data_IF_978280555873
#
_entry.id   IF_978280555873
#
_cell.length_a   1.000
_cell.length_b   1.000
_cell.length_c   1.000
_cell.angle_alpha   90.00
_cell.angle_beta   90.00
_cell.angle_gamma   90.00
#
_symmetry.space_group_name_H-M   'P 1'
#
loop_
_entity.id
_entity.type
_entity.pdbx_description
1 polymer ?
#
# COMPACT_ATOMS: atom_id res chain seq x y z
N UNK A 1 26.42 7.40 17.84
CA UNK A 1 25.06 7.65 18.07
C UNK A 1 23.85 6.82 18.63
N UNK A 2 24.01 7.24 19.92
CA UNK A 2 22.67 6.51 20.53
C UNK A 2 21.42 6.64 20.07
N UNK A 3 20.99 6.20 18.95
CA UNK A 3 20.13 6.50 17.64
C UNK A 3 19.05 5.48 18.76
N UNK A 4 17.62 5.62 18.06
CA UNK A 4 16.16 4.96 18.21
C UNK A 4 16.42 3.84 18.11
N UNK A 5 15.95 2.65 19.03
CA UNK A 5 15.99 1.43 18.34
C UNK A 5 14.95 1.17 17.43
N UNK A 6 15.24 0.05 16.52
CA UNK A 6 14.24 0.03 15.14
C UNK A 6 12.71 -0.26 15.81
N UNK A 7 12.45 -0.43 17.04
CA UNK A 7 11.11 -0.67 17.73
C UNK A 7 11.10 0.72 18.43
N UNK A 8 11.49 1.31 18.74
CA UNK A 8 10.97 2.49 19.12
C UNK A 8 10.94 3.73 17.86
N UNK A 9 11.19 3.41 16.73
CA UNK A 9 10.88 4.25 15.32
C UNK A 9 9.77 3.41 14.66
N UNK A 10 9.22 2.42 14.71
CA UNK A 10 8.22 1.69 14.96
C UNK A 10 7.13 2.50 15.56
N UNK A 11 7.44 2.79 16.75
CA UNK A 11 6.01 3.06 17.73
C UNK A 11 5.85 4.51 17.62
N UNK A 12 7.03 5.12 17.49
CA UNK A 12 6.82 7.34 16.84
C UNK A 12 5.85 7.05 16.00
N UNK A 13 6.49 5.88 15.31
CA UNK A 13 5.65 6.06 13.68
C UNK A 13 4.67 6.01 13.62
N UNK A 14 3.91 5.27 14.28
CA UNK A 14 2.30 4.47 14.81
C UNK A 14 1.63 5.70 15.53
N UNK A 15 2.08 5.79 16.41
CA UNK A 15 1.81 7.42 17.45
C UNK A 15 1.41 8.15 16.44
N UNK A 16 2.56 8.89 15.46
CA UNK A 16 2.31 10.00 14.59
C UNK A 16 1.25 9.53 13.35
N UNK A 17 1.00 8.59 12.91
CA UNK A 17 0.32 8.08 11.87
C UNK A 17 -1.42 7.36 12.05
N UNK A 18 -1.51 6.93 13.30
CA UNK A 18 -2.59 6.38 13.43
C UNK A 18 -2.76 6.40 14.85
N UNK A 19 -2.78 7.40 15.71
CA UNK A 19 -2.63 7.73 17.65
C UNK A 19 -3.75 7.66 18.12
N UNK A 20 -5.28 6.85 17.29
CA UNK A 20 -6.20 6.13 17.59
C UNK A 20 -6.65 5.08 17.47
N UNK A 21 -5.74 4.49 16.47
CA UNK A 21 -5.00 2.81 16.44
C UNK A 21 -5.19 2.42 17.84
N UNK A 22 -5.88 0.95 17.92
CA UNK A 22 -5.85 0.51 19.31
C UNK A 22 -4.72 -0.68 18.98
N UNK A 23 -4.53 -0.76 18.07
CA UNK A 23 -3.33 -2.32 17.41
C UNK A 23 -2.55 -1.32 16.51
N UNK A 24 -1.38 -1.79 16.28
CA UNK A 24 -0.13 -1.67 15.49
C UNK A 24 0.38 -2.92 15.02
N UNK A 25 1.01 -3.13 14.30
CA UNK A 25 2.26 -3.88 13.57
C UNK A 25 3.52 -3.87 12.83
N UNK A 26 4.30 -4.46 13.15
CA UNK A 26 5.39 -4.09 12.11
C UNK A 26 6.39 -5.23 12.28
N UNK A 27 7.46 -4.92 11.09
CA UNK A 27 8.49 -6.11 11.02
C UNK A 27 9.78 -5.62 10.77
N UNK A 28 11.07 -5.71 10.88
CA UNK A 28 12.52 -5.18 10.33
C UNK A 28 12.50 -6.11 9.13
N UNK A 29 12.89 -6.01 7.98
CA UNK A 29 13.15 -6.53 6.81
C UNK A 29 14.67 -6.12 6.75
N UNK A 30 15.76 -7.10 7.25
CA UNK A 30 17.04 -7.05 6.95
C UNK A 30 17.84 -6.91 5.48
N UNK A 31 18.56 -6.39 5.06
CA UNK A 31 19.37 -6.13 3.63
C UNK A 31 18.94 -4.51 3.00
N UNK A 32 19.73 -4.93 1.93
CA UNK A 32 19.07 -3.39 1.45
C UNK A 32 17.73 -3.24 0.92
N UNK A 33 17.07 -2.36 1.13
CA UNK A 33 16.22 -1.74 0.76
C UNK A 33 15.97 -1.69 -0.43
N UNK A 34 14.69 -2.26 -1.15
CA UNK A 34 14.41 -2.12 -2.71
C UNK A 34 13.69 -0.89 -3.32
N UNK A 35 14.14 -0.06 -4.28
CA UNK A 35 13.50 0.64 -4.43
C UNK A 35 12.86 0.49 -6.31
N UNK A 36 11.91 0.65 -6.08
CA UNK A 36 10.91 -0.21 -7.62
C UNK A 36 11.52 0.98 -8.98
N UNK A 37 11.86 0.60 -10.47
CA UNK A 37 12.46 1.31 -11.34
C UNK A 37 11.22 1.45 -11.57
N UNK A 38 10.94 2.64 -12.09
CA UNK A 38 10.03 3.74 -13.12
C UNK A 38 9.51 2.42 -14.45
N UNK A 39 8.11 2.33 -14.59
CA UNK A 39 7.96 1.91 -16.11
C UNK A 39 9.15 1.86 -17.12
N UNK A 40 9.40 1.29 -17.86
CA UNK A 40 10.27 1.09 -18.80
C UNK A 40 9.25 0.62 -20.26
N UNK A 41 9.53 1.75 -21.27
CA UNK A 41 8.47 1.34 -22.39
C UNK A 41 9.25 0.97 -23.68
N UNK A 42 8.71 -0.56 -24.14
CA UNK A 42 9.02 -0.73 -25.62
C UNK A 42 8.69 0.35 -26.18
N UNK A 43 9.38 0.41 -28.28
CA UNK A 43 9.02 0.49 -29.22
C UNK A 43 7.73 0.67 -29.61
N UNK A 44 6.63 0.28 -29.40
CA UNK A 44 6.02 -0.03 -29.19
C UNK A 44 4.61 0.85 -28.53
N UNK A 45 5.22 1.38 -27.19
CA UNK A 45 4.15 1.93 -25.89
C UNK A 45 4.31 1.40 -24.87
N UNK A 46 4.46 -0.01 -25.05
CA UNK A 46 3.77 -1.17 -23.84
C UNK A 46 4.96 -0.82 -22.81
N UNK A 47 4.54 -0.71 -21.56
CA UNK A 47 5.20 -0.59 -20.46
C UNK A 47 5.85 -2.04 -20.15
N UNK A 48 7.05 -2.68 -19.96
CA UNK A 48 7.80 -3.66 -19.86
C UNK A 48 7.73 -3.87 -18.40
N UNK A 49 7.62 -5.39 -17.63
CA UNK A 49 8.20 -5.27 -16.40
C UNK A 49 9.86 -5.76 -16.02
N UNK A 50 9.87 -5.17 -15.73
CA UNK A 50 11.86 -5.40 -15.22
C UNK A 50 11.61 -6.58 -14.28
N UNK A 51 12.41 -7.64 -14.69
CA UNK A 51 12.31 -9.19 -14.15
C UNK A 51 12.84 -8.90 -12.48
N UNK A 52 14.06 -8.06 -12.46
CA UNK A 52 14.44 -7.65 -10.90
C UNK A 52 13.37 -6.93 -10.65
N UNK A 53 12.74 -6.28 -10.41
CA UNK A 53 11.68 -5.45 -9.61
C UNK A 53 10.59 -6.67 -9.34
N UNK A 54 9.96 -7.42 -10.04
CA UNK A 54 9.18 -8.40 -10.01
C UNK A 54 9.87 -9.81 -8.86
N UNK A 55 11.07 -9.68 -8.76
CA UNK A 55 12.08 -10.48 -8.08
C UNK A 55 11.93 -9.88 -6.54
N UNK A 56 12.79 -8.31 -6.76
CA UNK A 56 12.54 -8.24 -5.62
C UNK A 56 11.04 -8.03 -4.79
N UNK A 57 9.83 -7.35 -5.69
CA UNK A 57 8.41 -7.63 -5.11
C UNK A 57 7.69 -8.67 -4.43
N UNK A 58 8.39 -10.42 -5.33
CA UNK A 58 7.91 -11.44 -4.35
C UNK A 58 8.85 -11.73 -3.39
N UNK A 59 10.40 -11.32 -3.63
CA UNK A 59 11.21 -11.42 -1.91
C UNK A 59 10.38 -10.37 -0.88
N UNK A 60 10.37 -9.29 -0.86
CA UNK A 60 9.63 -8.16 0.05
C UNK A 60 8.55 -9.38 0.24
N UNK A 61 7.39 -9.60 -0.52
CA UNK A 61 5.96 -10.49 -0.06
C UNK A 61 6.17 -11.24 0.52
N UNK A 62 7.33 -12.52 0.48
CA UNK A 62 7.61 -13.48 1.27
C UNK A 62 7.81 -13.11 2.77
N UNK A 63 9.16 -12.55 2.84
CA UNK A 63 9.07 -11.75 4.10
C UNK A 63 8.07 -11.17 5.00
N UNK A 64 7.25 -10.35 4.38
CA UNK A 64 5.79 -9.86 5.05
C UNK A 64 4.74 -11.23 5.62
N UNK A 65 4.91 -12.32 4.23
CA UNK A 65 4.29 -13.20 4.93
C UNK A 65 4.41 -14.02 6.15
N UNK A 66 6.10 -13.68 6.48
CA UNK A 66 6.48 -14.69 7.57
C UNK A 66 6.00 -13.66 8.66
N UNK A 67 5.74 -12.70 9.35
CA UNK A 67 5.15 -12.16 10.18
C UNK A 67 3.37 -11.75 10.14
N UNK A 68 2.83 -11.75 8.92
CA UNK A 68 1.74 -11.52 8.84
C UNK A 68 1.13 -12.89 8.54
N UNK A 69 0.36 -13.62 9.49
CA UNK A 69 -0.36 -14.62 9.19
C UNK A 69 -2.18 -14.68 9.25
N UNK A 70 -2.29 -13.46 9.18
CA UNK A 70 -3.46 -13.12 9.10
C UNK A 70 -4.60 -12.85 7.73
N UNK A 71 -5.53 -12.46 7.70
CA UNK A 71 -6.50 -11.62 6.28
C UNK A 71 -5.75 -10.66 6.54
N UNK A 72 -6.02 -9.93 5.29
CA UNK A 72 -5.58 -8.47 4.72
C UNK A 72 -6.28 -7.44 5.46
N UNK A 73 -5.76 -6.76 6.00
CA UNK A 73 -6.47 -5.47 6.99
C UNK A 73 -7.28 -4.87 5.48
N UNK A 74 -9.10 -4.68 5.83
CA UNK A 74 -9.73 -4.22 5.58
C UNK A 74 -9.99 -2.67 5.87
N UNK A 75 -10.56 -1.65 5.04
CA UNK A 75 -10.52 -0.18 5.43
C UNK A 75 -9.24 0.86 5.09
N UNK A 76 -9.25 2.46 5.75
CA UNK A 76 -8.35 2.59 6.09
C UNK A 76 -7.12 2.29 6.68
N UNK A 77 -5.95 2.19 6.25
CA UNK A 77 -4.54 1.93 6.72
C UNK A 77 -3.32 3.12 7.10
N UNK A 78 -3.18 2.93 7.89
CA UNK A 78 -1.69 3.85 7.97
C UNK A 78 -0.47 3.31 7.71
N UNK A 79 0.77 3.23 6.84
CA UNK A 79 1.87 3.02 6.83
C UNK A 79 2.93 3.67 7.30
N UNK A 80 3.85 2.98 7.99
CA UNK A 80 4.85 3.61 8.31
C UNK A 80 6.30 3.19 7.56
N UNK A 81 7.53 3.80 7.04
CA UNK A 81 8.50 2.85 6.30
C UNK A 81 10.07 3.72 6.72
N UNK A 82 10.73 3.06 7.30
CA UNK A 82 12.39 3.68 7.76
C UNK A 82 13.16 2.68 6.98
N UNK A 83 14.06 3.15 5.67
CA UNK A 83 14.68 2.62 4.86
C UNK A 83 16.53 2.70 5.25
N UNK A 84 17.08 1.75 6.35
CA UNK A 84 18.06 2.11 5.75
C UNK A 84 18.93 1.33 5.11
N UNK A 85 19.57 2.21 4.45
CA UNK A 85 20.66 2.04 3.18
C UNK A 85 22.00 2.03 3.97
N UNK A 86 22.83 1.28 2.77
CA UNK A 86 24.36 1.26 2.91
C UNK A 86 25.08 2.30 2.48
N UNK A 87 24.38 2.95 1.08
CA UNK A 87 25.10 3.81 0.55
C UNK A 87 24.45 4.84 0.30
N UNK A 88 25.10 6.55 -0.30
CA UNK A 88 24.30 7.78 -0.06
C UNK A 88 24.16 7.81 -1.69
N UNK A 89 23.76 6.98 -2.09
CA UNK A 89 23.13 6.77 -4.07
C UNK A 89 21.74 7.34 -3.87
N UNK A 90 21.29 8.61 -4.42
CA UNK A 90 20.12 9.12 -4.10
C UNK A 90 19.47 8.59 -5.09
N UNK A 91 18.36 7.84 -3.90
CA UNK A 91 17.21 7.40 -4.26
C UNK A 91 16.10 7.88 -3.50
N UNK A 92 15.25 8.00 -4.40
CA UNK A 92 13.35 8.69 -3.99
C UNK A 92 12.86 7.28 -2.70
N UNK A 93 12.51 8.20 -2.04
CA UNK A 93 11.69 7.46 -0.52
C UNK A 93 10.64 6.57 -1.15
N UNK A 94 9.78 7.84 -2.20
CA UNK A 94 8.45 7.41 -2.93
C UNK A 94 8.72 6.05 -3.67
N UNK A 95 9.82 5.26 -4.13
CA UNK A 95 9.92 4.93 -4.86
C UNK A 95 10.19 2.70 -3.96
N UNK A 96 10.70 3.34 -3.20
CA UNK A 96 10.99 2.37 -1.64
C UNK A 96 9.90 1.86 -1.33
N UNK A 97 8.78 3.57 -0.88
CA UNK A 97 7.55 2.99 -0.21
C UNK A 97 6.50 2.30 -1.27
N UNK A 98 6.74 2.66 -2.70
CA UNK A 98 5.94 2.29 -3.87
C UNK A 98 6.18 0.55 -3.79
N UNK A 99 7.34 0.28 -3.93
CA UNK A 99 7.86 -1.40 -3.63
C UNK A 99 7.17 -1.72 -2.30
N UNK A 100 7.00 -1.31 -1.51
CA UNK A 100 6.03 -2.25 -0.09
C UNK A 100 4.71 -1.98 -0.47
N UNK A 101 4.34 -0.74 -1.29
CA UNK A 101 2.95 -0.62 -0.98
C UNK A 101 2.28 -1.96 -2.14
N UNK A 102 3.13 -2.51 -3.05
CA UNK A 102 3.26 -3.08 -4.45
C UNK A 102 2.81 -4.93 -4.01
N UNK A 103 4.35 -4.97 -2.74
CA UNK A 103 4.41 -6.00 -2.58
C UNK A 103 3.63 -6.50 -1.28
N UNK A 104 3.24 -5.88 -0.79
CA UNK A 104 1.67 -5.46 0.31
C UNK A 104 0.46 -6.17 0.21
N UNK A 105 0.08 -5.80 -1.60
CA UNK A 105 -1.11 -5.97 -1.65
C UNK A 105 -1.81 -7.32 -1.90
N UNK A 106 -2.87 -7.44 -1.57
CA UNK A 106 -3.81 -8.47 -1.25
C UNK A 106 -3.13 -10.04 0.16
N UNK A 107 -2.01 -9.15 0.82
CA UNK A 107 -1.67 -9.39 1.92
C UNK A 107 -1.83 -8.75 2.82
N UNK A 108 -0.78 -7.90 3.23
CA UNK A 108 -1.11 -6.86 3.96
C UNK A 108 -2.57 -6.04 4.41
N UNK A 109 -2.69 -5.42 2.73
CA UNK A 109 -3.86 -5.02 2.92
C UNK A 109 -4.32 -5.51 1.44
N UNK A 110 -5.61 -5.65 1.55
CA UNK A 110 -6.39 -5.37 0.01
C UNK A 110 -5.56 -5.06 -1.51
N UNK A 111 -5.60 -3.56 -1.05
CA UNK A 111 -5.47 -3.00 -2.40
C UNK A 111 -4.83 -1.66 -1.65
N UNK A 112 -3.67 -1.07 -2.20
CA UNK A 112 -3.11 0.09 -1.91
C UNK A 112 -3.64 1.01 -1.79
N UNK A 113 -4.37 1.53 -2.25
CA UNK A 113 -5.30 2.45 -2.27
C UNK A 113 -6.02 2.82 -1.09
N UNK A 114 -6.07 1.55 -0.11
CA UNK A 114 -6.20 1.91 1.28
C UNK A 114 -5.42 2.44 2.22
N UNK A 115 -4.15 2.83 1.80
CA UNK A 115 -3.63 3.52 2.28
C UNK A 115 -3.65 5.21 2.72
N UNK A 116 -4.42 5.83 3.31
CA UNK A 116 -4.35 7.13 3.65
C UNK A 116 -3.64 7.77 4.40
N UNK A 117 -3.03 7.24 5.27
CA UNK A 117 -1.52 7.93 6.13
C UNK A 117 0.05 7.33 5.43
N UNK A 118 0.65 7.80 5.42
CA UNK A 118 1.84 7.11 5.15
C UNK A 118 4.01 8.03 5.15
N UNK A 119 4.50 7.10 5.73
CA UNK A 119 5.78 7.94 6.35
C UNK A 119 6.38 6.96 5.52
N UNK A 120 7.53 7.74 4.98
CA UNK A 120 8.91 7.09 4.01
C UNK A 120 10.26 8.33 4.11
N UNK A 121 10.96 7.55 5.27
CA UNK A 121 11.84 8.23 5.85
C UNK A 121 13.38 7.07 5.30
N UNK A 122 14.25 8.11 5.13
CA UNK A 122 15.26 7.32 4.60
C UNK A 122 16.54 7.58 5.14
N UNK A 123 17.87 6.94 5.96
CA UNK A 123 18.66 6.88 6.85
C UNK A 123 19.87 6.26 6.48
N UNK A 124 20.81 6.54 6.74
CA UNK A 124 22.54 5.79 6.44
C UNK A 124 22.89 4.85 7.32
N UNK A 125 23.10 3.61 7.05
CA UNK A 125 23.40 3.12 8.10
C UNK A 125 24.18 1.66 7.25
N UNK A 126 25.47 1.89 7.10
CA UNK A 126 26.13 1.03 6.05
C UNK A 126 26.38 -0.19 6.74
N UNK A 127 26.48 -0.87 7.93
CA UNK A 127 26.46 -1.87 8.44
C UNK A 127 24.89 -2.52 8.43
N UNK A 128 24.67 -2.23 8.98
CA UNK A 128 23.04 -2.82 9.01
C UNK A 128 22.08 -1.92 7.92
N UNK A 129 22.21 -2.38 6.70
CA UNK A 129 21.01 -1.91 5.67
C UNK A 129 20.02 -2.43 6.30
N UNK A 130 18.52 -2.29 6.07
CA UNK A 130 17.17 -2.41 6.88
C UNK A 130 16.12 -1.61 6.59
N UNK A 131 14.77 -2.30 6.86
CA UNK A 131 13.31 -1.42 6.47
C UNK A 131 12.90 -1.73 7.68
N UNK A 132 12.39 -0.65 8.28
CA UNK A 132 11.31 -1.31 9.55
C UNK A 132 10.09 -0.42 8.89
N UNK A 133 9.08 -1.45 8.98
CA UNK A 133 7.54 -1.27 8.57
C UNK A 133 6.56 -1.33 9.24
N UNK A 134 6.19 -0.71 9.30
CA UNK A 134 4.68 -0.86 10.45
C UNK A 134 3.50 -0.60 9.85
N UNK A 135 2.38 -0.93 10.47
CA UNK A 135 0.77 -0.46 9.79
C UNK A 135 -0.08 -0.42 10.84
N UNK A 136 -1.19 0.16 10.42
CA UNK A 136 -1.95 -0.30 11.59
C UNK A 136 -3.56 0.60 10.84
N UNK A 137 -4.49 0.15 11.31
CA UNK A 137 -5.83 0.96 11.05
C UNK A 137 -5.33 2.29 10.86
N UNK A 138 -6.37 3.14 10.25
CA UNK A 138 -6.33 4.48 10.30
C UNK A 138 -7.69 5.22 10.20
N UNK A 139 -7.78 6.46 11.19
CA UNK A 139 -9.02 6.74 10.94
C UNK A 139 -9.14 8.12 9.53
N UNK A 140 -9.79 7.80 9.41
CA UNK A 140 -9.63 9.18 7.86
C UNK A 140 -10.93 9.62 7.45
N UNK A 141 -11.21 10.88 6.80
CA UNK A 141 -12.42 11.20 6.25
C UNK A 141 -12.90 10.88 4.89
N UNK A 142 -11.53 10.36 4.36
CA UNK A 142 -11.63 9.58 2.73
C UNK A 142 -11.99 8.39 3.26
N UNK A 143 -12.16 7.74 2.96
CA UNK A 143 -12.93 6.44 2.78
C UNK A 143 -12.53 5.97 1.12
N UNK A 144 -11.63 4.68 1.51
CA UNK A 144 -10.74 3.98 0.59
C UNK A 144 -10.88 2.37 0.10
N UNK A 145 -10.50 1.68 -0.53
CA UNK A 145 -10.55 0.37 -0.48
C UNK A 145 -11.84 -0.30 -0.23
N UNK A 146 -11.94 -1.21 0.70
CA UNK A 146 -13.53 -1.59 1.18
C UNK A 146 -14.65 -1.09 1.73
N UNK A 147 -13.92 0.20 2.55
CA UNK A 147 -14.66 1.15 2.80
C UNK A 147 -15.84 2.39 2.57
N UNK A 148 -15.52 2.04 0.70
CA UNK A 148 -15.60 2.85 -0.27
C UNK A 148 -16.75 2.07 -1.47
N UNK A 149 -17.34 1.01 -1.18
CA UNK A 149 -18.06 0.36 -1.75
C UNK A 149 -19.40 0.29 -2.13
N UNK A 150 -19.87 -0.05 -3.34
CA UNK A 150 -21.33 0.47 -3.17
C UNK A 150 -22.43 -0.79 -4.42
N UNK A 151 -23.43 -1.17 -4.24
CA UNK A 151 -23.79 -2.57 -5.23
C UNK A 151 -23.85 -1.60 -6.45
N UNK A 152 -23.92 -2.17 -8.03
CA UNK A 152 -24.14 -1.46 -8.93
C UNK A 152 -25.74 -1.30 -9.13
N UNK A 153 -26.31 -0.05 -9.92
CA UNK A 153 -28.00 -0.11 -9.78
C UNK A 153 -28.20 -1.03 -11.28
N UNK A 154 -26.96 -1.29 -11.86
CA UNK A 154 -26.77 -2.00 -13.73
C UNK A 154 -27.35 -3.56 -12.63
N UNK A 155 -26.07 -3.93 -12.76
CA UNK A 155 -25.65 -5.41 -12.51
C UNK A 155 -25.87 -6.19 -11.00
N UNK A 156 -25.72 -4.90 -9.95
CA UNK A 156 -25.72 -5.42 -8.69
C UNK A 156 -24.61 -5.72 -7.94
N UNK A 157 -23.39 -6.00 -8.38
CA UNK A 157 -21.87 -5.91 -8.13
C UNK A 157 -21.50 -5.03 -7.68
N UNK A 158 -20.65 -5.46 -6.39
CA UNK A 158 -19.92 -4.42 -5.48
C UNK A 158 -18.89 -3.38 -6.82
N UNK A 159 -18.62 -2.31 -6.24
CA UNK A 159 -17.99 -1.63 -7.17
C UNK A 159 -17.69 -0.26 -6.34
N UNK A 160 -16.07 0.75 -7.00
CA UNK A 160 -15.78 1.59 -5.91
C UNK A 160 -16.26 2.95 -7.08
N UNK A 161 -16.85 3.43 -6.56
CA UNK A 161 -17.10 5.00 -7.76
C UNK A 161 -15.84 5.41 -7.96
N UNK A 162 -15.37 5.92 -8.76
CA UNK A 162 -14.49 7.27 -8.76
C UNK A 162 -15.20 9.01 -8.59
N UNK A 163 -16.61 9.02 -8.07
CA UNK A 163 -17.31 10.24 -8.16
C UNK A 163 -18.75 9.57 -7.22
N UNK A 164 -18.77 10.59 -6.19
CA UNK A 164 -20.33 10.44 -5.57
C UNK A 164 -21.35 10.13 -6.41
N UNK A 165 -21.83 10.80 -7.27
CA UNK A 165 -22.89 10.59 -7.98
C UNK A 165 -22.62 9.32 -9.81
N UNK A 166 -21.59 8.76 -9.27
CA UNK A 166 -21.17 7.44 -10.15
C UNK A 166 -22.64 6.13 -9.31
N UNK A 167 -23.22 5.82 -10.15
CA UNK A 167 -24.10 4.58 -9.61
C UNK A 167 -24.18 3.64 -10.20
N UNK A 168 -23.17 3.14 -11.29
CA UNK A 168 -22.65 2.30 -12.30
C UNK A 168 -21.41 2.01 -12.24
N UNK A 169 -21.20 0.56 -12.31
CA UNK A 169 -19.78 -0.34 -12.31
C UNK A 169 -18.84 0.15 -13.66
N UNK A 170 -19.76 0.43 -14.62
CA UNK A 170 -19.03 0.66 -16.35
C UNK A 170 -20.63 1.23 -17.13
N UNK A 171 -20.08 1.64 -18.32
CA UNK A 171 -21.07 2.70 -18.98
C UNK A 171 -21.87 1.86 -19.46
N UNK A 172 -21.79 0.27 -19.45
CA UNK A 172 -22.87 -0.50 -20.04
C UNK A 172 -23.82 -1.23 -19.07
N UNK A 173 -23.24 -0.81 -17.83
CA UNK A 173 -24.32 -0.95 -16.61
C UNK A 173 -25.43 0.34 -17.02
N UNK A 174 -25.15 1.25 -17.22
CA UNK A 174 -26.26 2.50 -17.08
C UNK A 174 -27.47 2.30 -17.93
N UNK A 175 -27.30 1.84 -18.80
CA UNK A 175 -28.77 1.44 -19.67
C UNK A 175 -29.60 0.24 -19.03
N UNK A 176 -28.63 -0.77 -18.45
CA UNK A 176 -29.73 -1.91 -17.78
C UNK A 176 -30.33 -1.01 -16.57
N UNK A 177 -29.64 -0.18 -15.56
CA UNK A 177 -30.23 0.62 -14.70
C UNK A 177 -31.19 1.35 -15.03
N UNK A 178 -31.17 2.00 -16.38
CA UNK A 178 -32.38 2.55 -16.44
C UNK A 178 -33.55 1.94 -16.99
N UNK A 179 -33.40 0.71 -17.19
CA UNK A 179 -34.78 -0.26 -17.46
C UNK A 179 -35.45 -0.42 -16.67
N UNK A 180 -34.34 -1.42 -15.41
CA UNK A 180 -34.72 -1.41 -14.08
C UNK A 180 -35.72 -0.37 -13.44
N UNK A 181 -35.39 0.32 -13.37
CA UNK A 181 -36.12 1.98 -12.89
C UNK A 181 -37.67 2.46 -13.73
N UNK A 182 -37.67 2.25 -15.21
CA UNK A 182 -38.93 2.34 -15.44
C UNK A 182 -40.17 1.07 -15.43
N UNK A 183 -39.26 -0.07 -14.55
CA UNK A 183 -40.33 -1.51 -14.63
C UNK A 183 -41.04 -1.43 -12.69
N UNK A 184 -40.10 -0.61 -12.50
CA UNK A 184 -40.86 -0.69 -10.99
C UNK A 184 -41.51 0.76 -10.82
#
# INVERSE_FOLDING_TARGET
MTGLSDREWGERLMQLLAPEAHESWGTIMLGEPHSKGRPRFDKDGHAYKDPADAQAEQATKWRMRQFWRRGPLTGNVALGCVFFRSSRQEIDSDNMLKHVCDAGNELLWVDDSQITAKYGGVELDRERPRTILVMAPHVSTMQRGTDYVRPCEGCGNPFTPSRDAQKCCSRDCVPVARRKAVST
#
